data_IF_174953150613
#
_entry.id   IF_174953150613
#
_cell.length_a   1.000
_cell.length_b   1.000
_cell.length_c   1.000
_cell.angle_alpha   90.00
_cell.angle_beta   90.00
_cell.angle_gamma   90.00
#
_symmetry.space_group_name_H-M   'P 1'
#
loop_
_entity.id
_entity.type
_entity.pdbx_description
1 polymer ?
#
# COMPACT_ATOMS: atom_id res chain seq x y z
N UNK A 1 10.78 12.03 17.18
CA UNK A 1 9.94 12.22 18.07
C UNK A 1 9.10 13.04 16.93
N UNK A 2 8.47 12.77 16.40
CA UNK A 2 7.21 13.18 16.17
C UNK A 2 5.83 12.99 16.34
N UNK A 3 5.23 14.13 17.15
CA UNK A 3 4.54 14.05 17.75
C UNK A 3 3.47 14.81 17.62
N UNK A 4 2.97 14.58 16.50
CA UNK A 4 1.76 15.35 15.90
C UNK A 4 1.23 14.55 15.08
N UNK A 5 -0.29 14.00 15.72
CA UNK A 5 -1.56 12.70 15.16
C UNK A 5 -1.19 13.20 13.17
N UNK A 6 -0.38 12.24 13.06
CA UNK A 6 -0.38 12.11 11.57
C UNK A 6 -1.75 11.40 10.93
N UNK A 7 -2.25 12.51 9.71
CA UNK A 7 -3.67 12.15 9.36
C UNK A 7 -3.16 10.90 8.34
N UNK A 8 -2.02 10.73 7.76
CA UNK A 8 -1.29 10.22 7.39
C UNK A 8 -1.74 8.56 7.65
N UNK A 9 -2.28 7.47 7.66
CA UNK A 9 -2.06 6.27 7.95
C UNK A 9 -1.01 5.24 6.71
N UNK A 10 -0.19 4.75 6.78
CA UNK A 10 0.63 3.84 6.34
C UNK A 10 0.76 2.47 6.56
N UNK A 11 0.44 1.95 5.51
CA UNK A 11 0.60 0.00 5.06
C UNK A 11 1.59 -0.29 4.39
N UNK A 12 2.56 -1.13 5.01
CA UNK A 12 3.00 -1.55 3.80
C UNK A 12 2.93 -3.10 3.93
N UNK A 13 2.49 -3.66 2.35
CA UNK A 13 2.02 -5.28 1.87
C UNK A 13 3.89 -5.68 1.71
N UNK A 14 4.32 -6.57 1.90
CA UNK A 14 5.49 -7.52 1.43
C UNK A 14 5.04 -8.88 1.25
N UNK A 15 6.06 -9.29 0.01
CA UNK A 15 5.52 -10.83 -0.37
C UNK A 15 6.20 -11.02 -1.77
N UNK A 16 5.81 -11.87 -2.11
CA UNK A 16 6.24 -12.88 -3.94
C UNK A 16 5.44 -11.58 -4.60
N UNK A 17 6.46 -11.18 -5.76
CA UNK A 17 5.71 -10.12 -6.99
C UNK A 17 4.32 -10.50 -7.42
N UNK A 18 4.37 -12.14 -7.87
CA UNK A 18 2.96 -12.48 -8.56
C UNK A 18 1.75 -11.97 -7.48
N UNK A 19 2.05 -11.88 -6.49
CA UNK A 19 0.94 -11.34 -5.65
C UNK A 19 0.69 -9.67 -5.57
N UNK A 20 1.27 -8.89 -6.16
CA UNK A 20 0.83 -8.07 -6.25
C UNK A 20 0.06 -7.01 -6.36
N UNK A 21 -0.17 -7.09 -7.81
CA UNK A 21 -1.11 -6.70 -8.49
C UNK A 21 -2.68 -7.25 -8.08
N UNK A 22 -2.70 -8.31 -7.88
CA UNK A 22 -4.02 -8.92 -7.19
C UNK A 22 -4.32 -8.22 -5.94
N UNK A 23 -3.48 -8.04 -4.93
CA UNK A 23 -3.67 -7.39 -3.94
C UNK A 23 -3.93 -5.79 -3.72
N UNK A 24 -2.99 -5.26 -4.44
CA UNK A 24 -2.78 -4.04 -4.49
C UNK A 24 -3.90 -3.49 -5.43
N UNK A 25 -4.42 -4.31 -6.36
CA UNK A 25 -5.78 -4.21 -7.10
C UNK A 25 -7.19 -4.24 -6.28
N UNK A 26 -7.34 -5.07 -5.23
CA UNK A 26 -8.57 -5.35 -4.86
C UNK A 26 -8.08 -4.09 -3.77
N UNK A 27 -7.21 -3.50 -2.68
CA UNK A 27 -7.07 -2.60 -1.84
C UNK A 27 -7.95 -1.68 -2.91
N UNK A 28 -7.49 -1.03 -3.98
CA UNK A 28 -7.89 -0.23 -4.70
C UNK A 28 -9.33 -0.36 -5.25
N UNK A 29 -10.25 -1.21 -4.88
CA UNK A 29 -11.87 -1.41 -5.21
C UNK A 29 -12.41 -1.53 -3.93
N UNK A 30 -11.51 -2.18 -2.81
CA UNK A 30 -11.96 -1.46 -1.39
C UNK A 30 -12.25 -0.51 -1.17
N UNK A 31 -10.92 0.74 -1.20
CA UNK A 31 -11.27 2.34 -0.69
C UNK A 31 -12.09 2.73 -1.63
N UNK A 32 -12.37 2.52 -2.73
CA UNK A 32 -13.23 2.95 -3.84
C UNK A 32 -14.66 2.88 -3.23
N UNK A 33 -15.02 1.48 -3.18
CA UNK A 33 -16.30 1.31 -2.64
C UNK A 33 -16.74 2.09 -1.13
N UNK A 34 -15.34 1.87 -0.23
CA UNK A 34 -16.05 3.02 0.82
C UNK A 34 -16.33 4.63 0.27
N UNK A 35 -15.87 5.21 -1.03
CA UNK A 35 -16.37 6.38 -1.59
C UNK A 35 -14.66 7.13 -1.38
N UNK A 36 -13.79 6.08 -0.86
CA UNK A 36 -12.48 7.08 -0.95
C UNK A 36 -12.03 7.17 -2.46
N UNK A 37 -11.03 8.38 -2.73
CA UNK A 37 -10.99 9.03 -3.91
C UNK A 37 -9.04 8.32 -3.69
N UNK A 38 -9.42 7.18 -4.87
CA UNK A 38 -8.27 5.91 -4.95
C UNK A 38 -6.79 6.81 -6.12
N UNK A 39 -6.04 6.92 -5.53
CA UNK A 39 -4.91 7.06 -6.92
C UNK A 39 -4.01 5.35 -6.90
N UNK A 40 -3.96 4.81 -8.05
CA UNK A 40 -2.74 3.48 -7.88
C UNK A 40 -2.45 3.72 -9.15
N UNK A 41 -1.06 3.58 -8.47
CA UNK A 41 0.40 3.98 -8.93
C UNK A 41 0.92 2.63 -9.19
N UNK A 42 1.51 2.37 -10.68
CA UNK A 42 2.21 0.98 -11.03
C UNK A 42 3.25 1.20 -11.96
N UNK A 43 4.26 0.49 -12.33
CA UNK A 43 5.11 0.77 -13.27
C UNK A 43 4.57 0.74 -14.62
N UNK A 44 3.77 -0.44 -15.08
CA UNK A 44 3.55 -0.65 -15.81
C UNK A 44 1.67 -1.04 -16.44
N UNK A 45 1.72 -0.64 -17.45
CA UNK A 45 -0.48 -0.98 -17.54
C UNK A 45 -0.69 -2.19 -17.31
N UNK A 46 -1.98 -2.64 -16.50
CA UNK A 46 -2.38 -3.84 -16.37
C UNK A 46 -3.42 -4.26 -17.62
N UNK A 47 -2.77 -5.56 -18.39
CA UNK A 47 -3.18 -5.86 -19.54
C UNK A 47 -4.23 -6.78 -19.62
N UNK A 48 -4.58 -7.12 -18.64
CA UNK A 48 -5.81 -7.58 -17.77
C UNK A 48 -6.36 -7.13 -16.41
N UNK A 49 -7.91 -7.27 -16.09
CA UNK A 49 -7.80 -7.24 -14.46
C UNK A 49 -7.41 -8.51 -13.62
N UNK A 50 -6.72 -7.61 -12.71
CA UNK A 50 -6.05 -8.54 -12.00
C UNK A 50 -7.01 -9.70 -11.49
N UNK A 51 -6.08 -10.67 -11.11
CA UNK A 51 -7.32 -12.03 -10.95
C UNK A 51 -8.02 -11.88 -9.04
N UNK A 52 -9.50 -12.14 -8.95
CA UNK A 52 -9.36 -11.97 -7.51
C UNK A 52 -9.26 -12.37 -7.34
N UNK A 53 -8.28 -11.94 -5.86
CA UNK A 53 -7.76 -12.91 -4.76
C UNK A 53 -9.14 -13.45 -4.03
N UNK A 54 -9.84 -12.14 -3.25
CA UNK A 54 -10.83 -12.27 -2.80
C UNK A 54 -12.39 -13.09 -3.46
N UNK A 55 -13.18 -13.43 -2.83
CA UNK A 55 -14.33 -13.44 -3.11
C UNK A 55 -15.39 -12.05 -3.49
N UNK A 56 -14.96 -11.13 -3.88
CA UNK A 56 -15.43 -10.39 -3.85
C UNK A 56 -16.60 -9.99 -5.14
N UNK A 57 -17.76 -9.49 -5.19
CA UNK A 57 -18.60 -9.14 -6.35
C UNK A 57 -18.28 -8.33 -6.91
N UNK A 58 -18.59 -8.43 -8.08
CA UNK A 58 -18.25 -7.40 -9.08
C UNK A 58 -18.25 -6.01 -8.26
N UNK A 59 -17.14 -4.88 -8.74
CA UNK A 59 -17.22 -3.46 -8.39
C UNK A 59 -18.17 -3.00 -8.80
N UNK A 60 -18.93 -1.81 -7.88
CA UNK A 60 -20.10 -1.41 -9.04
C UNK A 60 -19.19 0.01 -9.70
N UNK A 61 -20.02 0.47 -11.18
CA UNK A 61 -19.24 1.14 -11.66
C UNK A 61 -19.01 2.56 -11.02
N UNK A 62 -19.34 2.96 -10.19
CA UNK A 62 -19.22 3.90 -9.19
C UNK A 62 -17.93 4.09 -8.42
N UNK A 63 -17.53 3.07 -8.02
CA UNK A 63 -15.95 2.63 -7.57
C UNK A 63 -14.72 3.34 -8.60
N UNK A 64 -15.23 2.40 -9.95
CA UNK A 64 -14.12 3.22 -11.07
C UNK A 64 -14.09 4.21 -11.01
N UNK A 65 -15.68 5.33 -10.83
CA UNK A 65 -14.76 6.99 -11.13
C UNK A 65 -14.26 7.49 -9.76
N UNK A 66 -14.08 6.62 -8.78
CA UNK A 66 -13.22 6.73 -7.74
C UNK A 66 -11.60 6.86 -7.71
N UNK A 67 -11.32 5.63 -8.66
CA UNK A 67 -9.97 5.41 -9.28
C UNK A 67 -9.48 6.15 -10.33
N UNK A 68 -8.46 6.43 -9.69
CA UNK A 68 -7.47 6.86 -11.03
C UNK A 68 -5.89 5.91 -10.90
N UNK A 69 -6.04 5.69 -12.24
CA UNK A 69 -4.77 4.78 -12.50
C UNK A 69 -3.43 5.66 -12.91
N UNK A 70 -2.37 5.37 -12.35
CA UNK A 70 -1.08 6.09 -12.86
C UNK A 70 -0.14 4.91 -13.37
N UNK A 71 0.61 5.01 -14.56
CA UNK A 71 1.64 3.87 -15.27
C UNK A 71 2.67 4.90 -15.56
N UNK A 72 3.54 4.44 -14.33
CA UNK A 72 4.91 5.40 -13.99
C UNK A 72 6.29 4.29 -14.03
N UNK A 73 6.65 4.21 -15.12
CA UNK A 73 8.11 3.66 -15.17
C UNK A 73 9.13 3.37 -14.05
N UNK A 74 9.34 4.67 -13.89
CA UNK A 74 10.31 4.96 -12.89
C UNK A 74 10.59 5.51 -12.07
N UNK A 75 11.30 6.46 -11.15
CA UNK A 75 11.29 7.12 -9.99
C UNK A 75 11.12 8.74 -10.13
N UNK A 76 11.58 8.99 -11.72
CA UNK A 76 11.93 10.66 -11.95
C UNK A 76 10.08 10.75 -12.56
N UNK A 77 9.38 10.02 -12.98
CA UNK A 77 7.89 9.73 -13.36
C UNK A 77 6.83 9.91 -11.75
N UNK A 78 7.27 9.35 -11.06
CA UNK A 78 7.03 8.88 -9.98
C UNK A 78 7.13 10.84 -8.78
N UNK A 79 8.22 11.13 -8.93
CA UNK A 79 8.50 12.39 -8.64
C UNK A 79 7.92 13.53 -9.01
N UNK A 80 7.87 13.92 -10.26
CA UNK A 80 7.19 14.39 -11.35
C UNK A 80 5.51 14.86 -10.55
N UNK A 81 4.99 13.32 -10.68
CA UNK A 81 3.26 12.80 -10.55
C UNK A 81 3.24 13.53 -9.26
N UNK A 82 4.00 13.39 -8.03
CA UNK A 82 4.00 13.32 -6.58
C UNK A 82 3.77 14.52 -6.58
N UNK A 83 4.05 15.78 -6.92
CA UNK A 83 4.56 17.21 -6.88
C UNK A 83 3.55 17.82 -7.23
N UNK A 84 2.61 17.11 -8.31
CA UNK A 84 1.60 17.47 -9.28
C UNK A 84 0.06 17.60 -8.64
N UNK A 85 0.27 15.87 -7.01
CA UNK A 85 -0.82 15.78 -7.29
C UNK A 85 -1.80 16.28 -5.96
N UNK A 86 -1.35 17.41 -5.84
CA UNK A 86 -1.73 18.66 -4.80
C UNK A 86 -3.08 19.62 -5.51
N UNK A 87 -1.98 19.47 -7.03
CA UNK A 87 -2.98 20.33 -7.58
C UNK A 87 -4.51 19.60 -8.93
N UNK A 88 -4.15 18.58 -8.66
CA UNK A 88 -5.96 18.15 -8.75
C UNK A 88 -7.29 18.35 -8.09
N UNK A 89 -8.31 18.47 -9.22
CA UNK A 89 -9.08 18.53 -9.31
C UNK A 89 -10.18 18.26 -8.33
N UNK A 90 -9.74 16.40 -8.65
CA UNK A 90 -9.80 15.77 -7.22
C UNK A 90 -8.74 15.26 -6.15
N UNK A 91 -8.60 15.51 -5.24
CA UNK A 91 -7.08 15.12 -4.40
C UNK A 91 -7.66 13.92 -4.17
N UNK A 92 -6.23 13.10 -4.24
CA UNK A 92 -6.56 11.45 -3.49
C UNK A 92 -6.70 11.38 -1.87
N UNK A 93 -7.77 10.66 -1.25
CA UNK A 93 -7.10 9.90 0.04
C UNK A 93 -6.88 8.97 0.84
N UNK A 94 -6.29 8.21 -0.90
CA UNK A 94 -5.65 6.82 -0.67
C UNK A 94 -5.05 6.76 -1.71
N UNK A 95 -3.50 6.78 -1.56
CA UNK A 95 -2.56 6.74 -2.72
C UNK A 95 -2.21 4.98 -2.45
N UNK A 96 -2.00 4.34 -3.27
CA UNK A 96 -1.59 2.66 -3.69
C UNK A 96 -0.37 2.77 -4.51
N UNK A 97 0.70 2.48 -4.12
CA UNK A 97 1.83 2.46 -4.85
C UNK A 97 2.12 0.41 -5.21
N UNK A 98 1.98 0.17 -6.31
CA UNK A 98 2.24 -1.89 -6.99
C UNK A 98 3.86 -1.32 -6.68
N UNK A 99 4.21 -2.27 -6.74
CA UNK A 99 5.92 -2.79 -6.99
C UNK A 99 6.71 -1.67 -6.78
N UNK A 100 6.64 -1.43 -5.21
CA UNK A 100 7.40 0.18 -4.71
C UNK A 100 9.27 -0.19 -4.76
N UNK A 101 9.56 -1.37 -4.92
CA UNK A 101 11.06 -1.85 -4.98
C UNK A 101 11.14 -0.79 -7.04
N UNK A 102 10.26 -1.12 -7.69
CA UNK A 102 10.84 -0.35 -9.19
C UNK A 102 10.74 1.39 -9.03
N UNK A 103 10.84 2.09 -7.68
CA UNK A 103 10.77 3.10 -7.37
C UNK A 103 11.86 3.50 -6.38
N UNK A 104 12.13 2.58 -5.63
CA UNK A 104 13.83 2.86 -4.96
C UNK A 104 14.58 2.09 -5.20
N UNK A 105 14.51 0.94 -6.03
CA UNK A 105 15.95 0.25 -5.91
C UNK A 105 16.64 0.67 -7.21
N UNK A 106 16.29 1.07 -8.23
CA UNK A 106 16.58 1.61 -9.44
C UNK A 106 17.58 2.95 -9.62
N UNK A 107 18.44 3.48 -8.60
CA UNK A 107 19.00 4.36 -8.56
C UNK A 107 20.26 4.67 -9.32
N UNK A 108 20.79 5.47 -10.34
CA UNK A 108 22.33 5.18 -10.46
C UNK A 108 23.29 5.25 -9.46
N UNK A 109 23.78 4.58 -9.10
CA UNK A 109 25.10 3.76 -8.78
C UNK A 109 25.96 5.73 -8.36
N UNK A 110 26.02 6.41 -8.91
CA UNK A 110 27.05 6.92 -9.28
C UNK A 110 26.59 8.87 -8.39
N UNK A 111 25.42 8.80 -7.36
CA UNK A 111 25.22 10.16 -6.64
C UNK A 111 24.85 10.07 -5.33
N UNK A 112 24.41 9.21 -4.93
CA UNK A 112 23.56 9.00 -3.60
C UNK A 112 23.43 7.66 -3.15
N UNK A 113 23.17 6.99 -1.65
CA UNK A 113 22.98 5.72 -1.32
C UNK A 113 21.94 4.82 -1.42
N UNK A 114 22.00 3.80 -1.38
CA UNK A 114 20.55 3.52 -2.04
C UNK A 114 19.29 3.92 -0.42
N UNK A 115 20.27 4.12 0.28
CA UNK A 115 19.46 4.35 2.15
C UNK A 115 18.80 5.62 2.05
N UNK A 116 19.72 6.85 1.31
CA UNK A 116 19.16 7.96 0.92
C UNK A 116 18.04 8.46 0.19
N UNK A 117 18.24 7.18 -1.19
CA UNK A 117 17.19 7.21 -2.28
C UNK A 117 15.76 6.74 -1.41
N UNK A 118 16.04 5.85 -0.64
CA UNK A 118 14.46 5.22 -0.44
C UNK A 118 14.37 5.61 1.07
N UNK A 119 14.97 6.71 1.45
CA UNK A 119 14.10 7.75 2.24
C UNK A 119 13.93 8.84 1.69
N UNK A 120 14.55 9.48 0.79
CA UNK A 120 13.91 10.50 -0.32
C UNK A 120 12.58 10.11 -0.75
N UNK A 121 12.84 8.80 -1.36
CA UNK A 121 11.09 8.44 -1.54
C UNK A 121 9.96 8.37 -1.02
N UNK A 122 10.54 8.20 0.03
CA UNK A 122 9.40 7.85 1.72
C UNK A 122 9.38 9.03 1.67
N UNK A 123 9.87 10.16 2.08
CA UNK A 123 9.51 11.57 2.23
C UNK A 123 8.94 11.96 1.30
N UNK A 124 8.60 12.31 0.27
CA UNK A 124 8.68 12.57 -0.60
C UNK A 124 6.31 12.42 -1.09
N UNK A 125 6.43 11.16 -0.61
CA UNK A 125 5.05 10.80 -0.92
C UNK A 125 4.38 10.57 0.67
N UNK A 126 5.31 11.02 1.64
CA UNK A 126 4.02 10.78 3.22
C UNK A 126 3.95 12.71 2.71
N UNK A 127 4.76 13.69 2.43
CA UNK A 127 5.07 15.18 2.41
C UNK A 127 4.04 15.34 1.81
N UNK A 128 3.86 14.71 0.17
CA UNK A 128 2.48 14.54 -0.96
C UNK A 128 1.00 14.25 0.06
N UNK A 129 1.04 13.21 0.70
CA UNK A 129 -0.40 13.09 1.10
C UNK A 129 -0.27 13.55 2.90
N UNK A 130 0.64 14.05 3.49
CA UNK A 130 0.34 15.36 4.21
C UNK A 130 -0.37 16.43 3.88
N UNK A 131 0.01 17.13 2.61
CA UNK A 131 -0.72 17.51 1.65
C UNK A 131 -2.08 17.50 1.81
N UNK A 132 -2.62 16.55 0.80
CA UNK A 132 -3.36 15.88 0.52
C UNK A 132 -4.68 16.56 2.13
N UNK A 133 -3.97 15.58 2.97
CA UNK A 133 -4.59 15.36 4.36
C UNK A 133 -5.21 16.76 5.17
N UNK A 134 -4.07 17.74 4.93
CA UNK A 134 -4.52 19.24 5.17
C UNK A 134 -5.82 19.46 4.28
N UNK A 135 -5.60 19.65 3.19
CA UNK A 135 -6.22 19.90 2.36
C UNK A 135 -7.76 19.68 2.75
N UNK A 136 -7.76 18.40 2.33
CA UNK A 136 -8.90 17.66 2.29
C UNK A 136 -9.55 17.51 4.56
N UNK A 137 -8.78 17.72 4.96
CA UNK A 137 -9.11 17.34 6.63
C UNK A 137 -9.94 16.28 7.25
N UNK A 138 -9.40 15.30 6.09
CA UNK A 138 -9.29 13.60 6.91
C UNK A 138 -8.19 13.11 7.02
N UNK A 139 -8.51 11.64 6.95
CA UNK A 139 -7.72 10.77 7.23
C UNK A 139 -7.40 10.23 5.94
N UNK A 140 -5.75 10.09 5.60
CA UNK A 140 -6.11 9.66 4.35
C UNK A 140 -4.98 8.63 4.20
N UNK A 141 -4.93 8.01 3.34
CA UNK A 141 -4.03 6.51 3.49
C UNK A 141 -2.77 6.12 2.55
N UNK A 142 -1.31 5.95 2.72
CA UNK A 142 -0.71 5.16 1.73
C UNK A 142 -0.50 3.94 2.17
N UNK A 143 -0.61 2.67 0.95
CA UNK A 143 -0.35 1.53 0.68
C UNK A 143 0.59 0.92 -0.24
N UNK A 144 1.94 0.55 0.22
CA UNK A 144 2.85 0.13 -0.86
C UNK A 144 3.48 -1.26 -0.81
N UNK A 145 3.24 -1.94 -1.84
CA UNK A 145 3.71 -3.32 -2.09
C UNK A 145 5.04 -3.25 -2.44
N UNK A 146 6.05 -4.24 -1.65
CA UNK A 146 7.45 -4.60 -1.95
C UNK A 146 7.76 -6.44 -1.71
N UNK A 147 8.54 -6.32 -2.70
CA UNK A 147 9.23 -8.00 -2.63
C UNK A 147 10.52 -7.96 -1.82
N UNK A 148 11.14 -6.24 -1.74
CA UNK A 148 12.68 -6.44 -0.93
C UNK A 148 12.32 -6.44 0.12
N UNK A 149 11.62 -5.95 1.12
CA UNK A 149 11.46 -6.11 1.91
C UNK A 149 10.80 -7.31 2.77
N UNK A 150 11.27 -8.17 2.08
CA UNK A 150 11.31 -10.14 2.38
C UNK A 150 12.91 -10.01 2.74
N UNK A 151 13.49 -9.55 2.12
CA UNK A 151 15.36 -9.38 2.25
C UNK A 151 15.00 -8.54 3.46
N UNK A 152 15.37 -7.51 4.12
CA UNK A 152 15.72 -6.21 4.99
C UNK A 152 14.23 -5.25 4.90
N UNK A 153 13.37 -5.85 5.92
CA UNK A 153 12.20 -4.69 6.41
C UNK A 153 12.87 -3.67 7.43
N UNK A 154 14.30 -3.32 7.49
CA UNK A 154 14.59 -2.34 8.93
C UNK A 154 13.84 -0.86 8.28
N UNK A 155 14.37 -0.64 7.09
CA UNK A 155 14.37 0.52 6.36
C UNK A 155 13.03 1.06 6.51
N UNK A 156 12.06 0.25 5.72
CA UNK A 156 10.56 -0.19 6.29
C UNK A 156 9.49 0.54 7.13
N UNK A 157 10.06 -0.15 8.24
CA UNK A 157 10.05 0.16 9.83
C UNK A 157 9.82 1.65 10.02
N UNK A 158 10.38 2.13 9.82
CA UNK A 158 10.79 4.16 9.84
C UNK A 158 9.49 4.74 9.25
N UNK A 159 9.16 4.03 8.08
CA UNK A 159 7.85 5.15 7.61
C UNK A 159 6.33 4.33 7.47
N UNK A 160 6.24 3.05 7.42
CA UNK A 160 4.91 2.03 7.77
C UNK A 160 4.80 1.77 9.01
N UNK A 161 3.71 2.30 9.89
CA UNK A 161 3.49 1.82 11.07
C UNK A 161 2.49 0.12 10.45
N UNK A 162 1.55 0.16 9.85
CA UNK A 162 1.25 -0.77 9.69
C UNK A 162 1.64 -2.00 8.24
N UNK A 163 2.55 -2.94 8.93
CA UNK A 163 3.48 -3.82 7.86
C UNK A 163 2.76 -5.30 7.85
N UNK A 164 2.74 -5.73 6.71
CA UNK A 164 2.44 -7.61 6.94
C UNK A 164 2.95 -8.18 5.55
N UNK A 165 3.22 -8.94 6.14
CA UNK A 165 3.58 -10.17 5.60
C UNK A 165 2.78 -11.17 4.31
N UNK A 166 2.86 -11.36 3.52
CA UNK A 166 1.97 -11.94 2.43
C UNK A 166 2.93 -12.99 1.76
N UNK A 167 2.50 -14.37 2.15
CA UNK A 167 3.50 -15.55 1.78
C UNK A 167 2.14 -16.67 1.22
N UNK A 168 2.00 -17.56 -0.23
CA UNK A 168 1.85 -18.29 -0.92
C UNK A 168 2.56 -19.75 -0.50
N UNK A 169 1.54 -19.96 0.42
CA UNK A 169 1.32 -21.54 1.13
C UNK A 169 1.03 -22.14 -0.44
N UNK A 170 1.61 -22.91 -1.36
CA UNK A 170 1.42 -23.64 -2.69
C UNK A 170 0.66 -25.04 -1.92
N UNK A 171 1.07 -25.65 -1.13
CA UNK A 171 0.91 -27.33 -0.64
C UNK A 171 -0.68 -26.84 0.06
N UNK A 172 -1.04 -26.08 0.95
CA UNK A 172 -3.10 -25.39 1.28
C UNK A 172 -3.22 -24.78 -0.12
N UNK A 173 -2.95 -24.07 -1.10
CA UNK A 173 -3.52 -23.36 -1.94
C UNK A 173 -4.04 -22.43 -1.11
N UNK A 174 -3.63 -21.68 0.33
CA UNK A 174 -3.76 -20.40 0.94
C UNK A 174 -2.60 -19.26 0.90
N UNK A 175 -3.18 -18.10 1.20
CA UNK A 175 -2.13 -17.14 1.28
C UNK A 175 -2.51 -16.78 2.66
N UNK A 176 -1.39 -16.55 3.34
CA UNK A 176 -0.71 -16.00 4.33
C UNK A 176 -0.95 -14.58 4.74
N UNK A 177 -1.30 -14.58 6.00
CA UNK A 177 -1.16 -12.48 6.02
C UNK A 177 -0.87 -12.37 7.57
N UNK A 178 0.44 -12.17 7.47
CA UNK A 178 0.78 -11.99 8.77
C UNK A 178 1.19 -10.55 9.71
N UNK A 179 0.33 -9.70 10.45
CA UNK A 179 1.35 -8.37 10.94
C UNK A 179 2.83 -8.68 11.24
N UNK A 180 3.77 -8.07 10.67
CA UNK A 180 5.09 -7.68 11.57
C UNK A 180 4.95 -7.01 12.78
N UNK A 181 6.01 -7.64 13.60
CA UNK A 181 6.05 -6.68 14.90
C UNK A 181 7.23 -6.57 15.43
N UNK A 182 8.12 -5.80 15.50
CA UNK A 182 9.50 -6.00 15.91
C UNK A 182 10.04 -6.60 17.31
N UNK A 183 9.14 -7.18 18.51
CA UNK A 183 8.96 -8.17 18.97
C UNK A 183 8.61 -9.29 19.16
N UNK A 184 9.73 -10.19 19.55
CA UNK A 184 9.99 -11.48 19.83
C UNK A 184 7.92 -12.05 19.35
N UNK A 185 7.41 -12.91 18.33
CA UNK A 185 6.02 -13.09 18.40
C UNK A 185 5.77 -14.15 19.64
N UNK A 186 5.17 -13.45 21.05
CA UNK A 186 4.12 -13.89 21.47
C UNK A 186 3.57 -14.18 20.93
N UNK A 187 1.93 -15.45 21.25
CA UNK A 187 1.02 -15.73 21.03
C UNK A 187 0.11 -14.63 20.55
N UNK A 188 0.06 -13.37 21.10
CA UNK A 188 -1.05 -12.69 20.19
C UNK A 188 -0.63 -11.22 18.79
N UNK A 189 0.08 -12.47 18.15
CA UNK A 189 0.52 -11.63 17.13
C UNK A 189 -0.97 -11.88 15.94
N UNK A 190 -1.30 -10.83 15.56
CA UNK A 190 -2.60 -11.05 14.58
C UNK A 190 -1.80 -11.72 13.10
N UNK A 191 -2.50 -13.32 12.86
CA UNK A 191 -1.88 -13.91 11.83
C UNK A 191 -3.31 -14.26 10.96
N UNK A 192 -3.08 -14.07 10.06
CA UNK A 192 -4.70 -14.14 9.16
C UNK A 192 -4.30 -15.44 7.75
N UNK A 193 -4.77 -16.39 8.10
CA UNK A 193 -5.03 -17.44 7.44
C UNK A 193 -6.24 -17.36 6.35
N UNK A 194 -5.77 -16.97 5.12
CA UNK A 194 -6.36 -16.92 3.96
C UNK A 194 -6.59 -18.09 3.14
N UNK A 195 -8.09 -18.38 3.23
CA UNK A 195 -8.29 -19.38 1.95
C UNK A 195 -9.28 -18.46 1.52
N UNK A 196 -9.21 -19.15 -0.41
CA UNK A 196 -10.37 -18.81 -0.70
C UNK A 196 -11.24 -19.56 -0.91
N UNK A 197 -12.16 -18.87 0.33
CA UNK A 197 -13.28 -19.36 0.96
C UNK A 197 -14.76 -19.73 0.07
N UNK A 198 -15.09 -18.95 -0.64
CA UNK A 198 -16.03 -18.49 -1.40
C UNK A 198 -17.33 -18.51 -0.46
N UNK A 199 -16.58 -17.16 0.93
CA UNK A 199 -17.87 -16.99 1.94
C UNK A 199 -17.57 -15.06 2.10
N UNK A 200 -16.86 -14.77 0.98
CA UNK A 200 -17.09 -13.04 1.21
C UNK A 200 -16.40 -12.07 1.94
N UNK A 201 -14.85 -13.05 2.88
CA UNK A 201 -14.48 -12.99 3.60
C UNK A 201 -12.94 -11.32 3.06
N UNK A 202 -13.29 -10.25 3.69
CA UNK A 202 -12.73 -9.18 3.34
C UNK A 202 -11.35 -8.85 4.34
N UNK A 203 -10.45 -9.20 3.81
CA UNK A 203 -9.18 -9.56 4.77
C UNK A 203 -8.17 -8.26 4.73
N UNK A 204 -8.47 -7.42 3.45
CA UNK A 204 -7.96 -6.40 3.28
C UNK A 204 -8.78 -5.30 4.04
N UNK A 205 -9.69 -5.19 4.63
CA UNK A 205 -10.58 -4.50 5.85
C UNK A 205 -9.90 -4.51 7.13
N UNK A 206 -9.67 -5.57 7.81
CA UNK A 206 -8.40 -5.76 8.47
C UNK A 206 -6.93 -5.46 8.52
N UNK A 207 -6.65 -5.13 7.18
CA UNK A 207 -5.03 -5.20 6.99
C UNK A 207 -5.31 -3.46 6.69
N UNK A 208 -6.39 -2.67 6.27
CA UNK A 208 -5.75 -1.43 5.86
C UNK A 208 -6.37 -0.39 7.14
N UNK A 209 -7.20 -1.24 7.74
CA UNK A 209 -7.47 -0.25 8.92
C UNK A 209 -6.83 -0.55 10.31
N UNK A 210 -5.92 0.61 10.67
CA UNK A 210 -5.13 0.43 12.73
C UNK A 210 -6.32 -0.04 12.91
N UNK A 211 -6.40 -0.96 13.65
CA UNK A 211 -7.39 -1.51 15.35
C UNK A 211 -7.31 -0.07 15.73
N UNK A 212 -8.09 0.43 16.26
CA UNK A 212 -8.05 1.38 17.34
C UNK A 212 -7.61 1.29 18.13
N UNK A 213 -6.17 1.37 19.38
CA UNK A 213 -5.93 0.99 20.56
C UNK A 213 -7.29 2.08 21.44
N UNK A 214 -8.00 0.90 22.08
CA UNK A 214 -8.95 1.10 22.65
C UNK A 214 -7.67 2.28 24.22
N UNK A 215 -8.38 2.62 24.00
CA UNK A 215 -7.75 4.22 25.09
C UNK A 215 -8.52 3.57 26.56
N UNK A 216 -7.95 2.55 27.16
CA UNK A 216 -8.02 2.16 28.51
C UNK A 216 -7.27 2.99 29.62
#
# INVERSE_FOLDING_TARGET
>A
MFSAKSNVKSTLLYGPAELSKSFMFEAAIYWAEEGRCVVYITPAPLEELPAACHDRSNPAPIAFKLMRFMYLADYEALVNRLVELHTFVSLPSVLLIDDFDAYTTNYKESEVSQDVHFARTCSLIFDTMNSCARILKTDVYVCAWSFSAMKDICPYTIYFTNIWNVTNEEESKTILVQKYTQTVPTEQCPIYRYCKLEDGTRVLKQILYEAAEDQS
#
